data_IF_241486412064
#
_entry.id   IF_241486412064
#
_cell.length_a   1.000
_cell.length_b   1.000
_cell.length_c   1.000
_cell.angle_alpha   90.00
_cell.angle_beta   90.00
_cell.angle_gamma   90.00
#
_symmetry.space_group_name_H-M   'P 1'
#
loop_
_entity.id
_entity.type
_entity.pdbx_description
1 polymer ?
#
# COMPACT_ATOMS: atom_id res chain seq x y z
N UNK A 1 2.52 -15.69 -12.10
CA UNK A 1 3.07 -15.08 -11.09
C UNK A 1 2.74 -13.59 -10.80
N UNK A 2 2.26 -12.86 -9.35
CA UNK A 2 1.87 -11.82 -9.84
C UNK A 2 3.07 -10.76 -9.47
N UNK A 3 3.19 -10.17 -9.78
CA UNK A 3 4.12 -9.13 -9.96
C UNK A 3 4.08 -8.00 -8.86
N UNK A 4 4.75 -7.58 -8.20
CA UNK A 4 4.91 -6.68 -6.88
C UNK A 4 6.43 -6.17 -6.47
N UNK A 5 6.36 -5.23 -6.14
CA UNK A 5 7.19 -3.82 -5.85
C UNK A 5 7.22 -3.59 -4.36
N UNK A 6 8.34 -3.10 -3.98
CA UNK A 6 8.75 -2.16 -2.93
C UNK A 6 8.81 -0.81 -2.97
N UNK A 7 8.27 0.04 -3.26
CA UNK A 7 8.82 1.36 -3.04
C UNK A 7 9.25 2.03 -2.68
N UNK A 8 10.87 2.04 -2.36
CA UNK A 8 11.90 2.94 -0.98
C UNK A 8 12.30 4.54 -1.34
N UNK A 9 12.26 5.26 -0.41
CA UNK A 9 12.44 6.81 -1.13
C UNK A 9 13.34 7.12 0.03
N UNK A 10 14.77 7.67 0.03
CA UNK A 10 15.91 8.07 0.86
C UNK A 10 15.62 9.92 1.48
N UNK A 11 15.27 9.55 2.75
CA UNK A 11 15.42 10.91 3.57
C UNK A 11 16.52 11.69 3.77
N UNK A 12 15.83 13.21 2.69
CA UNK A 12 17.16 14.01 3.02
C UNK A 12 16.58 14.87 4.20
N UNK A 13 17.28 14.88 5.42
CA UNK A 13 16.94 15.95 6.24
C UNK A 13 17.24 17.47 6.16
N UNK A 14 18.17 17.77 5.37
CA UNK A 14 18.05 19.13 5.22
C UNK A 14 17.54 19.75 4.04
N UNK A 15 16.47 19.07 3.09
CA UNK A 15 15.27 19.99 2.69
C UNK A 15 14.34 19.58 3.01
N UNK A 16 13.77 21.28 3.58
CA UNK A 16 12.52 21.77 3.87
C UNK A 16 11.56 20.91 2.73
N UNK A 17 11.12 20.27 1.54
CA UNK A 17 10.50 20.01 0.85
C UNK A 17 10.58 18.38 0.64
N UNK A 18 11.92 17.81 1.64
CA UNK A 18 11.80 16.38 1.20
C UNK A 18 10.69 15.66 1.09
N UNK A 19 9.54 15.91 2.15
CA UNK A 19 8.50 15.21 2.86
C UNK A 19 7.65 14.95 1.57
N UNK A 20 7.21 15.85 1.13
CA UNK A 20 6.63 16.61 -0.40
C UNK A 20 7.12 15.51 -2.05
N UNK A 21 8.35 16.02 -1.62
CA UNK A 21 9.23 15.48 -2.85
C UNK A 21 8.99 13.94 -2.86
N UNK A 22 9.26 12.60 -1.87
CA UNK A 22 9.06 11.54 -2.16
C UNK A 22 7.33 11.30 -1.94
N UNK A 23 7.33 12.02 -1.08
CA UNK A 23 5.68 11.59 -1.49
C UNK A 23 5.00 11.87 -3.23
N UNK A 24 5.16 12.63 -4.02
CA UNK A 24 4.96 12.71 -5.14
C UNK A 24 5.70 11.76 -6.09
N UNK A 25 7.18 11.25 -6.00
CA UNK A 25 8.00 10.27 -6.26
C UNK A 25 7.59 8.70 -6.16
N UNK A 26 6.94 8.82 -4.87
CA UNK A 26 6.19 6.76 -4.73
C UNK A 26 4.71 7.47 -5.53
N UNK A 27 3.99 8.59 -5.78
CA UNK A 27 2.50 8.53 -6.45
C UNK A 27 3.02 8.48 -7.84
N UNK A 28 4.11 8.74 -8.55
CA UNK A 28 4.53 8.88 -10.18
C UNK A 28 4.64 7.69 -10.08
N UNK A 29 5.15 6.61 -9.28
CA UNK A 29 5.86 5.44 -9.50
C UNK A 29 4.60 4.46 -9.61
N UNK A 30 3.32 4.39 -8.87
CA UNK A 30 2.26 3.79 -8.31
C UNK A 30 1.11 4.24 -10.09
N UNK A 31 1.30 5.22 -10.43
CA UNK A 31 1.22 5.87 -11.96
C UNK A 31 1.33 5.40 -13.35
N UNK A 32 2.98 5.39 -13.11
CA UNK A 32 3.41 4.45 -13.95
C UNK A 32 3.40 3.52 -14.29
N UNK A 33 3.26 2.60 -13.09
CA UNK A 33 2.63 0.99 -12.82
C UNK A 33 1.38 0.34 -13.24
N UNK A 34 0.08 1.86 -12.90
CA UNK A 34 -0.84 1.58 -13.26
C UNK A 34 -1.30 1.76 -15.13
N UNK A 35 -0.04 2.49 -15.40
CA UNK A 35 -0.12 2.65 -17.45
C UNK A 35 0.33 1.34 -17.75
N UNK A 36 1.39 0.92 -17.16
CA UNK A 36 1.97 -0.13 -18.01
C UNK A 36 1.37 -1.29 -17.90
N UNK A 37 0.83 -1.52 -16.41
CA UNK A 37 -0.06 -2.93 -16.82
C UNK A 37 -1.30 -2.66 -16.94
N UNK A 38 -1.78 -1.15 -17.09
CA UNK A 38 -3.20 -1.36 -18.16
C UNK A 38 -4.30 -1.58 -16.99
N UNK A 39 -3.92 -0.98 -15.81
CA UNK A 39 -4.73 -0.95 -14.28
C UNK A 39 -6.55 -0.41 -14.32
N UNK A 40 -7.02 -0.81 -14.65
CA UNK A 40 -8.59 -0.18 -14.09
C UNK A 40 -9.16 0.21 -13.15
N UNK A 41 -8.64 -0.24 -12.19
CA UNK A 41 -8.90 -0.31 -11.05
C UNK A 41 -7.93 -1.02 -9.54
N UNK A 42 -7.90 0.13 -8.43
CA UNK A 42 -7.13 0.01 -7.46
C UNK A 42 -7.45 -0.19 -5.68
N UNK A 43 -7.12 -0.67 -5.23
CA UNK A 43 -7.68 -0.74 -3.56
C UNK A 43 -6.74 -0.41 -2.75
N UNK A 44 -6.63 0.35 -2.17
CA UNK A 44 -5.98 0.80 -1.06
C UNK A 44 -6.69 1.24 0.36
N UNK A 45 -5.77 0.77 1.13
CA UNK A 45 -6.06 0.99 2.48
C UNK A 45 -6.11 2.15 3.29
N UNK A 46 -7.29 2.73 3.61
CA UNK A 46 -7.46 3.97 4.27
C UNK A 46 -6.62 4.07 5.38
N UNK A 47 -6.61 6.02 5.47
CA UNK A 47 -6.18 6.36 6.77
C UNK A 47 -6.98 5.90 8.60
N UNK A 48 -5.60 5.32 9.31
CA UNK A 48 -5.84 5.56 10.55
C UNK A 48 -6.27 6.61 11.55
N UNK A 49 -7.42 7.23 11.02
CA UNK A 49 -7.90 8.82 12.29
C UNK A 49 -7.67 8.78 13.70
N UNK A 50 -7.18 7.43 14.21
CA UNK A 50 -6.90 7.58 16.13
C UNK A 50 -4.90 7.79 15.73
N UNK A 51 -4.64 7.76 14.64
CA UNK A 51 -3.39 7.96 14.59
C UNK A 51 -2.73 9.33 14.76
N UNK A 52 -2.27 9.94 15.88
CA UNK A 52 -1.73 11.50 15.34
C UNK A 52 0.11 11.62 15.34
N UNK A 53 0.57 12.71 14.75
CA UNK A 53 1.70 13.31 15.09
C UNK A 53 2.32 13.90 13.41
N UNK A 54 3.69 13.91 13.05
CA UNK A 54 4.12 14.40 12.37
C UNK A 54 4.07 13.43 10.67
N UNK A 55 4.57 12.13 11.43
CA UNK A 55 4.40 10.64 9.79
C UNK A 55 3.52 10.65 9.75
N UNK A 56 2.38 10.97 10.32
CA UNK A 56 0.72 10.28 10.21
C UNK A 56 -0.37 11.59 9.20
N UNK A 57 0.82 12.83 9.43
CA UNK A 57 0.34 13.74 8.35
C UNK A 57 1.32 13.62 7.10
N UNK A 58 1.96 13.20 6.98
CA UNK A 58 3.18 12.97 5.89
C UNK A 58 2.34 11.56 4.85
N UNK A 59 1.71 10.62 5.90
CA UNK A 59 1.18 9.34 5.27
C UNK A 59 -0.12 10.22 5.14
N UNK A 60 -1.01 10.75 5.89
CA UNK A 60 -1.89 11.18 5.12
C UNK A 60 -2.00 12.13 3.35
N UNK A 61 -1.22 13.26 3.22
CA UNK A 61 -0.72 13.72 2.24
C UNK A 61 0.13 12.68 1.18
N UNK A 62 0.66 11.79 1.17
CA UNK A 62 0.64 10.92 0.52
C UNK A 62 -0.50 9.80 0.10
N UNK A 63 -1.41 9.72 0.79
CA UNK A 63 -2.54 8.95 0.85
C UNK A 63 -3.50 9.45 -0.17
N UNK A 64 -3.76 11.01 0.21
CA UNK A 64 -4.78 11.71 -1.13
C UNK A 64 -4.24 11.85 -2.16
N UNK A 65 -2.56 12.18 -1.99
CA UNK A 65 -1.34 12.75 -3.64
C UNK A 65 -2.02 11.47 -4.83
N UNK A 66 -1.88 9.85 -4.05
CA UNK A 66 -2.01 9.06 -4.40
C UNK A 66 -3.72 8.62 -5.50
N UNK A 67 -4.26 9.21 -4.42
CA UNK A 67 -6.06 8.96 -4.83
C UNK A 67 -6.27 10.14 -5.93
N UNK A 68 -5.47 11.03 -5.85
CA UNK A 68 -5.84 12.51 -6.97
C UNK A 68 -5.10 12.26 -8.30
N UNK A 69 -4.21 10.98 -8.47
CA UNK A 69 -3.37 10.45 -9.44
C UNK A 69 -4.01 9.62 -10.19
N UNK A 70 -4.32 9.08 -9.40
CA UNK A 70 -5.74 7.41 -9.70
C UNK A 70 -6.77 8.19 -10.28
N UNK A 71 -7.50 8.94 -9.87
CA UNK A 71 -8.44 9.81 -10.08
C UNK A 71 -8.11 10.36 -11.45
N UNK A 72 -7.42 11.16 -11.68
CA UNK A 72 -7.32 11.96 -12.69
C UNK A 72 -6.82 10.88 -14.30
N UNK A 73 -5.98 9.68 -13.62
CA UNK A 73 -6.40 8.80 -15.04
C UNK A 73 -7.57 7.95 -15.36
N UNK A 74 -8.43 7.91 -14.35
CA UNK A 74 -9.96 7.59 -14.68
C UNK A 74 -9.55 6.14 -14.40
N UNK A 75 -9.14 5.89 -13.27
CA UNK A 75 -8.90 4.08 -12.05
C UNK A 75 -9.48 4.41 -11.31
N UNK A 76 -10.76 3.34 -11.26
CA UNK A 76 -11.21 3.07 -10.59
C UNK A 76 -11.18 2.75 -8.60
N UNK A 77 -11.18 3.64 -8.17
CA UNK A 77 -10.04 3.70 -6.67
C UNK A 77 -11.03 2.97 -5.75
N UNK A 78 -11.21 2.12 -4.64
CA UNK A 78 -11.83 1.56 -3.65
C UNK A 78 -10.77 2.11 -2.24
N UNK A 79 -11.44 2.34 -1.14
CA UNK A 79 -10.79 2.25 0.29
C UNK A 79 -11.33 1.99 0.72
N UNK A 80 -10.21 0.85 1.17
CA UNK A 80 -10.45 0.14 2.03
C UNK A 80 -10.12 0.19 3.59
N UNK A 81 -10.87 0.08 4.57
CA UNK A 81 -10.99 0.30 5.91
C UNK A 81 -9.56 -0.83 6.42
N UNK A 82 -8.63 -0.10 7.34
CA UNK A 82 -7.96 -1.54 7.97
C UNK A 82 -8.79 -2.92 8.58
N UNK A 83 -9.65 -2.37 9.69
CA UNK A 83 -9.97 -3.86 10.14
C UNK A 83 -10.83 -4.35 9.34
N UNK A 84 -12.01 -3.70 8.02
CA UNK A 84 -12.04 -4.89 7.17
C UNK A 84 -11.22 -5.79 6.33
N UNK A 85 -10.27 -5.15 5.85
CA UNK A 85 -8.88 -5.76 5.05
C UNK A 85 -8.63 -7.23 6.14
N UNK A 86 -8.28 -6.85 7.48
CA UNK A 86 -7.89 -7.65 7.92
C UNK A 86 -8.95 -8.96 8.45
N UNK A 87 -10.15 -8.45 8.55
CA UNK A 87 -11.44 -9.32 8.57
C UNK A 87 -11.50 -10.43 7.20
N UNK A 88 -11.33 -9.63 5.95
CA UNK A 88 -11.55 -10.82 4.97
C UNK A 88 -10.33 -11.48 5.16
N UNK A 89 -9.01 -11.02 5.47
CA UNK A 89 -8.02 -11.68 5.05
C UNK A 89 -8.38 -13.15 6.05
N UNK A 90 -8.31 -12.75 7.28
CA UNK A 90 -7.96 -13.98 8.56
C UNK A 90 -9.26 -14.04 9.34
N UNK A 91 -10.52 -13.99 8.99
CA UNK A 91 -11.68 -13.71 9.66
C UNK A 91 -11.27 -12.92 10.78
N UNK A 92 -10.61 -11.80 11.51
CA UNK A 92 -10.64 -11.33 12.28
C UNK A 92 -10.26 -9.99 11.99
N UNK A 93 -10.66 -9.00 12.70
CA UNK A 93 -10.33 -7.68 12.37
C UNK A 93 -8.98 -6.88 13.08
N UNK A 94 -8.80 -7.79 14.52
CA UNK A 94 -7.41 -7.77 15.26
C UNK A 94 -6.21 -8.37 14.72
N UNK A 95 -6.39 -8.89 13.43
CA UNK A 95 -5.07 -9.66 13.12
C UNK A 95 -3.99 -8.68 12.95
N UNK A 96 -3.01 -9.27 13.56
CA UNK A 96 -1.19 -9.11 13.39
C UNK A 96 -0.60 -9.53 12.35
N UNK A 97 0.80 -8.49 11.95
CA UNK A 97 0.84 -8.49 10.22
C UNK A 97 1.54 -9.99 10.27
N UNK A 98 1.79 -10.52 11.37
CA UNK A 98 1.82 -12.24 11.11
C UNK A 98 1.07 -12.92 10.48
N UNK A 99 -0.08 -12.45 10.96
CA UNK A 99 -1.51 -13.25 10.84
C UNK A 99 -1.78 -12.95 9.73
N UNK A 100 -1.40 -11.93 9.11
CA UNK A 100 -1.74 -11.14 7.37
C UNK A 100 -0.94 -12.27 6.33
N UNK A 101 0.21 -12.08 6.67
CA UNK A 101 1.27 -12.98 5.74
C UNK A 101 1.12 -15.02 5.83
N UNK A 102 0.29 -15.32 7.44
CA UNK A 102 0.08 -16.59 6.97
C UNK A 102 -1.05 -16.79 6.52
N UNK A 103 -1.83 -15.81 6.06
CA UNK A 103 -3.34 -15.96 5.25
C UNK A 103 -2.83 -15.79 3.56
N UNK A 104 -1.72 -15.63 3.24
CA UNK A 104 -1.44 -15.29 1.75
C UNK A 104 -1.05 -16.81 1.29
N UNK A 105 -1.87 -17.41 0.16
CA UNK A 105 -1.45 -18.65 -0.47
C UNK A 105 0.07 -19.08 -0.22
N UNK A 106 0.42 -20.63 0.10
CA UNK A 106 1.35 -20.90 0.03
C UNK A 106 2.87 -20.35 -0.85
N UNK A 107 2.40 -20.42 -2.16
CA UNK A 107 3.25 -20.36 -3.27
C UNK A 107 3.52 -18.97 -3.09
N UNK A 108 2.63 -17.91 -3.07
CA UNK A 108 3.12 -16.68 -3.16
C UNK A 108 3.36 -15.96 -1.70
N UNK A 109 3.19 -16.58 -1.09
CA UNK A 109 3.98 -16.40 0.31
C UNK A 109 5.33 -16.42 0.87
N UNK A 110 5.74 -17.62 -0.47
CA UNK A 110 6.98 -18.20 -0.45
C UNK A 110 7.62 -17.15 -1.42
N UNK A 111 7.15 -16.30 -1.92
CA UNK A 111 7.84 -15.16 -3.09
C UNK A 111 8.18 -13.85 -1.77
N UNK A 112 7.11 -13.89 -1.19
CA UNK A 112 6.55 -12.64 -0.09
C UNK A 112 7.94 -12.55 0.57
N UNK A 113 8.45 -13.88 0.98
CA UNK A 113 9.32 -14.38 2.40
C UNK A 113 10.96 -13.81 1.51
N UNK A 114 10.98 -13.79 0.27
CA UNK A 114 12.37 -13.39 -0.22
C UNK A 114 12.90 -11.69 0.37
N UNK A 115 11.48 -11.09 1.02
CA UNK A 115 11.78 -9.76 1.51
C UNK A 115 11.60 -9.86 2.81
N UNK A 116 12.77 -8.79 3.34
CA UNK A 116 13.15 -9.03 5.06
C UNK A 116 12.18 -8.83 5.45
N UNK A 117 11.61 -8.72 7.38
CA UNK A 117 10.65 -8.93 7.33
C UNK A 117 10.33 -7.02 7.78
N UNK A 118 11.76 -6.02 7.87
CA UNK A 118 11.89 -4.74 8.26
C UNK A 118 11.78 -4.71 6.44
N UNK A 119 11.64 -5.00 5.36
CA UNK A 119 12.12 -4.62 4.00
C UNK A 119 10.67 -4.67 2.85
N UNK A 120 10.22 -4.83 3.51
CA UNK A 120 8.40 -4.70 2.53
C UNK A 120 7.28 -5.87 2.67
N UNK A 121 8.44 -6.68 3.40
CA UNK A 121 7.59 -8.44 3.47
C UNK A 121 6.24 -7.92 4.10
N UNK A 122 5.76 -7.39 5.16
CA UNK A 122 4.08 -7.42 5.44
C UNK A 122 3.83 -6.23 4.90
N UNK A 123 3.78 -5.32 4.27
CA UNK A 123 3.32 -4.41 2.92
C UNK A 123 3.18 -4.91 1.71
N UNK A 124 3.76 -5.83 1.41
CA UNK A 124 3.22 -6.97 0.51
C UNK A 124 2.59 -7.94 0.42
N UNK A 125 2.07 -8.37 1.78
CA UNK A 125 1.17 -8.99 2.31
C UNK A 125 -0.13 -8.38 2.07
N UNK A 126 0.12 -7.12 2.65
CA UNK A 126 -1.25 -6.52 2.99
C UNK A 126 -2.03 -5.76 1.39
N UNK A 127 -1.22 -5.53 0.78
CA UNK A 127 -1.17 -5.14 -0.60
C UNK A 127 -1.80 -6.13 -1.74
N UNK A 128 -1.26 -7.48 -1.29
CA UNK A 128 -1.96 -8.87 -1.66
C UNK A 128 -3.43 -8.69 -1.56
N UNK A 129 -3.76 -8.87 0.24
CA UNK A 129 -5.14 -9.13 0.43
C UNK A 129 -5.83 -8.03 -0.58
N UNK A 130 -5.10 -6.71 -0.46
CA UNK A 130 -5.71 -5.82 -1.26
C UNK A 130 -6.28 -5.91 -2.51
N UNK A 131 -5.22 -6.40 -3.19
CA UNK A 131 -5.49 -7.33 -4.51
C UNK A 131 -6.60 -7.94 -4.78
N UNK A 132 -6.66 -8.87 -3.83
CA UNK A 132 -7.57 -10.34 -4.00
C UNK A 132 -9.11 -10.11 -3.20
N UNK A 133 -9.31 -8.69 -2.91
CA UNK A 133 -10.64 -8.30 -2.84
C UNK A 133 -11.51 -8.34 -4.06
N UNK A 134 -13.18 -8.75 -4.34
CA UNK A 134 -13.73 -8.95 -5.17
C UNK A 134 -14.12 -7.28 -5.69
N UNK A 135 -14.08 -6.69 -6.86
CA UNK A 135 -14.39 -5.44 -7.30
C UNK A 135 -15.94 -5.38 -7.43
#
# INVERSE_FOLDING_TARGET
MIYHEVIETKLNKIDALDSFKRVVEIASRIEFLCDLYSVSSVRIEGLSYGSVGQATRTLAGLHYVIIDRLMRGSIDVAVIAPTALKKAATGSGRADKQQMLEAVPKDDREQLSKYGKTKGRFDLADAYHLASLPF
#
